data_IF_692407761438
#
_entry.id   IF_692407761438
#
_cell.length_a   1.000
_cell.length_b   1.000
_cell.length_c   1.000
_cell.angle_alpha   90.00
_cell.angle_beta   90.00
_cell.angle_gamma   90.00
#
_symmetry.space_group_name_H-M   'P 1'
#
loop_
_entity.id
_entity.type
_entity.pdbx_description
1 polymer ?
#
# COMPACT_ATOMS: atom_id res chain seq x y z
N UNK A 1 13.03 11.07 -18.50
CA UNK A 1 12.92 10.55 -19.98
C UNK A 1 11.37 10.19 -20.62
N UNK A 2 10.76 10.66 -21.41
CA UNK A 2 9.91 9.90 -21.93
C UNK A 2 9.21 8.57 -22.13
N UNK A 3 8.24 7.78 -21.31
CA UNK A 3 7.84 6.50 -20.81
C UNK A 3 7.65 5.81 -22.19
N UNK A 4 8.86 4.76 -22.59
CA UNK A 4 8.32 4.07 -24.19
C UNK A 4 7.42 2.98 -23.92
N UNK A 5 5.89 3.16 -24.82
CA UNK A 5 4.73 3.01 -24.24
C UNK A 5 4.50 1.15 -25.13
N UNK A 6 5.76 1.24 -25.95
CA UNK A 6 5.99 0.00 -27.15
C UNK A 6 6.39 -0.87 -26.41
N UNK A 7 7.15 -0.95 -24.93
CA UNK A 7 7.59 -1.62 -24.50
C UNK A 7 6.91 -2.12 -23.04
N UNK A 8 6.05 -1.69 -22.77
CA UNK A 8 5.14 -1.88 -21.58
C UNK A 8 4.18 -3.36 -22.14
N UNK A 9 3.79 -4.23 -21.21
CA UNK A 9 2.83 -5.07 -21.00
C UNK A 9 1.23 -4.53 -21.59
N UNK A 10 0.30 -5.01 -21.63
CA UNK A 10 -1.04 -4.41 -22.01
C UNK A 10 -1.36 -3.75 -20.42
N UNK A 11 -1.45 -4.30 -19.61
CA UNK A 11 -1.94 -3.83 -18.35
C UNK A 11 -1.14 -2.31 -17.88
N UNK A 12 0.36 -2.46 -17.92
CA UNK A 12 1.18 -1.57 -17.97
C UNK A 12 0.67 -0.20 -19.15
N UNK A 13 0.23 -0.19 -20.38
CA UNK A 13 0.32 0.00 -21.35
C UNK A 13 -0.76 1.06 -21.08
N UNK A 14 -2.19 0.47 -20.09
CA UNK A 14 -3.62 1.06 -19.82
C UNK A 14 -3.96 1.91 -19.01
N UNK A 15 -2.85 1.27 -18.10
CA UNK A 15 -2.62 2.18 -16.87
C UNK A 15 -2.19 3.53 -16.70
N UNK A 16 -1.04 3.30 -17.83
CA UNK A 16 0.14 4.61 -18.31
C UNK A 16 -0.83 5.53 -18.97
N UNK A 17 -1.49 4.99 -20.08
CA UNK A 17 -2.87 6.06 -20.75
C UNK A 17 -3.66 6.33 -19.81
N UNK A 18 -4.15 5.56 -19.16
CA UNK A 18 -4.83 6.51 -18.05
C UNK A 18 -4.45 7.77 -16.88
N UNK A 19 -3.08 7.10 -16.65
CA UNK A 19 -2.72 7.94 -15.54
C UNK A 19 -1.99 9.81 -16.64
N UNK A 20 -1.51 9.40 -17.68
CA UNK A 20 -1.28 10.60 -18.51
C UNK A 20 -2.71 11.40 -18.96
N UNK A 21 -3.36 10.62 -18.91
CA UNK A 21 -5.02 11.68 -19.20
C UNK A 21 -5.29 11.87 -17.81
N UNK A 22 -5.18 11.65 -16.28
CA UNK A 22 -6.14 11.40 -14.94
C UNK A 22 -5.06 12.40 -14.17
N UNK A 23 -3.65 12.27 -14.10
CA UNK A 23 -2.29 12.32 -13.62
C UNK A 23 -1.63 12.32 -14.03
N UNK A 24 -0.99 13.57 -15.09
CA UNK A 24 0.23 13.51 -16.01
C UNK A 24 1.45 13.62 -14.81
N UNK A 25 1.53 14.53 -14.06
CA UNK A 25 2.38 14.85 -12.73
C UNK A 25 3.18 13.14 -12.26
N UNK A 26 2.16 12.01 -12.13
CA UNK A 26 2.44 11.15 -11.74
C UNK A 26 3.41 10.54 -12.49
N UNK A 27 3.82 10.56 -13.29
CA UNK A 27 4.59 10.12 -14.58
C UNK A 27 5.88 10.69 -14.95
N UNK A 28 6.27 11.64 -14.07
CA UNK A 28 7.48 12.41 -13.06
C UNK A 28 8.26 10.90 -11.96
N UNK A 29 7.25 10.14 -11.76
CA UNK A 29 8.03 8.97 -10.78
C UNK A 29 8.04 7.56 -11.19
N UNK A 30 7.74 7.58 -12.84
CA UNK A 30 7.58 6.28 -13.27
C UNK A 30 8.47 5.38 -13.60
N UNK A 31 8.98 4.56 -13.12
CA UNK A 31 10.06 3.32 -13.74
C UNK A 31 9.48 2.68 -14.56
N UNK A 32 10.49 1.93 -15.48
CA UNK A 32 9.72 1.16 -16.12
C UNK A 32 10.69 -0.29 -16.07
N UNK A 33 10.08 -1.85 -15.43
CA UNK A 33 10.93 -2.96 -14.79
C UNK A 33 10.50 -3.70 -15.75
N UNK A 34 11.74 -4.82 -16.13
CA UNK A 34 11.63 -5.78 -16.89
C UNK A 34 10.64 -6.75 -16.30
N UNK A 35 9.64 -7.71 -16.70
CA UNK A 35 8.97 -8.23 -16.44
C UNK A 35 9.89 -9.70 -15.97
N UNK A 36 10.40 -10.34 -17.06
CA UNK A 36 11.82 -11.07 -16.38
C UNK A 36 12.97 -11.15 -17.24
N UNK A 37 13.96 -11.40 -17.06
CA UNK A 37 15.50 -11.07 -17.53
C UNK A 37 15.60 -11.32 -18.85
N UNK A 38 14.44 -12.35 -19.77
CA UNK A 38 14.17 -13.00 -20.79
C UNK A 38 13.08 -11.88 -21.44
N UNK A 39 12.50 -10.91 -21.12
CA UNK A 39 11.44 -10.35 -21.97
C UNK A 39 11.76 -8.97 -22.17
N UNK A 40 11.46 -8.61 -22.79
CA UNK A 40 11.48 -6.95 -23.61
C UNK A 40 10.60 -6.41 -23.25
N UNK A 41 9.55 -6.97 -22.49
CA UNK A 41 8.33 -5.88 -22.14
C UNK A 41 8.45 -6.28 -20.63
N UNK A 42 7.83 -4.75 -20.23
CA UNK A 42 8.04 -4.32 -18.82
C UNK A 42 6.97 -3.74 -18.09
N UNK A 43 7.08 -3.73 -16.96
CA UNK A 43 6.05 -3.90 -16.06
C UNK A 43 6.17 -1.97 -15.73
N UNK A 44 5.27 -1.22 -15.18
CA UNK A 44 5.16 0.53 -14.76
C UNK A 44 5.12 0.26 -13.17
N UNK A 45 5.97 0.89 -12.65
CA UNK A 45 5.92 1.05 -11.10
C UNK A 45 6.29 2.79 -11.07
N UNK A 46 5.11 3.33 -10.01
CA UNK A 46 5.03 4.64 -9.56
C UNK A 46 5.40 4.90 -8.57
N UNK A 47 6.71 5.06 -8.04
CA UNK A 47 7.19 5.54 -6.59
C UNK A 47 7.69 7.00 -6.09
N UNK A 48 6.49 7.15 -4.79
CA UNK A 48 6.46 8.40 -4.90
C UNK A 48 7.49 8.85 -3.64
N UNK A 49 8.26 9.69 -3.51
CA UNK A 49 9.03 10.31 -2.79
C UNK A 49 7.96 10.27 -1.20
N UNK A 50 8.67 10.04 0.26
CA UNK A 50 8.29 9.67 1.53
C UNK A 50 7.89 11.83 1.46
N UNK A 51 6.86 12.15 2.13
CA UNK A 51 6.58 13.36 2.37
C UNK A 51 7.49 13.84 3.98
N UNK A 52 7.75 15.05 4.11
CA UNK A 52 8.00 15.39 5.36
C UNK A 52 7.38 14.44 6.77
N UNK A 53 7.55 14.24 7.51
CA UNK A 53 7.44 13.29 8.55
C UNK A 53 6.92 11.66 8.10
N UNK A 54 6.83 10.96 7.25
CA UNK A 54 7.15 10.06 6.95
C UNK A 54 7.99 9.50 6.17
N UNK A 55 9.87 10.00 6.57
CA UNK A 55 10.82 9.52 6.13
C UNK A 55 11.18 7.68 6.58
N UNK A 56 10.92 7.55 7.46
CA UNK A 56 11.20 6.15 7.96
C UNK A 56 10.22 5.02 7.56
N UNK A 57 9.37 4.97 6.95
CA UNK A 57 8.85 4.18 6.23
C UNK A 57 8.67 3.51 4.65
N UNK A 58 8.63 2.70 4.09
CA UNK A 58 8.13 2.41 2.92
C UNK A 58 7.47 3.20 2.43
N UNK A 59 7.80 3.78 0.90
CA UNK A 59 7.65 4.87 -0.04
C UNK A 59 5.94 4.22 -0.24
N UNK A 60 5.16 5.00 -0.59
CA UNK A 60 3.72 4.93 -1.48
C UNK A 60 4.18 4.47 -2.69
N UNK A 61 3.71 3.24 -3.14
CA UNK A 61 4.07 2.83 -4.93
C UNK A 61 2.71 2.47 -5.47
N UNK A 62 3.08 2.21 -6.83
CA UNK A 62 2.03 1.44 -7.34
C UNK A 62 2.88 0.33 -8.58
N UNK A 63 2.25 -0.65 -8.96
CA UNK A 63 3.00 -1.53 -9.77
C UNK A 63 1.82 -2.45 -10.37
N UNK A 64 2.27 -2.60 -12.07
CA UNK A 64 1.44 -2.97 -12.85
C UNK A 64 2.21 -4.28 -12.59
N UNK A 65 2.68 -5.13 -12.64
CA UNK A 65 3.22 -6.26 -12.42
C UNK A 65 2.24 -7.22 -11.95
N UNK A 66 2.24 -8.41 -12.64
CA UNK A 66 1.35 -9.50 -12.71
C UNK A 66 -0.35 -9.53 -13.24
N UNK A 67 -0.18 -9.05 -14.06
CA UNK A 67 -1.88 -8.21 -14.93
C UNK A 67 -2.47 -7.89 -14.24
N UNK A 68 -2.50 -6.73 -13.26
CA UNK A 68 -2.72 -5.84 -11.86
C UNK A 68 -2.59 -4.56 -11.88
N UNK A 69 -2.92 -4.24 -10.93
CA UNK A 69 -2.77 -2.89 -10.03
C UNK A 69 -2.19 -3.25 -9.26
N UNK A 70 -1.30 -2.97 -8.63
CA UNK A 70 -1.00 -3.23 -6.90
C UNK A 70 -0.57 -2.00 -6.31
N UNK A 71 -1.50 -1.78 -5.10
CA UNK A 71 -0.87 -0.12 -4.59
C UNK A 71 -0.61 -0.60 -3.00
N UNK A 72 0.86 0.05 -2.75
CA UNK A 72 1.67 -0.12 -1.75
C UNK A 72 1.88 0.83 -0.92
N UNK A 73 1.83 0.90 0.41
CA UNK A 73 2.39 1.98 1.44
C UNK A 73 3.00 0.93 2.68
N UNK A 74 4.22 1.05 3.24
CA UNK A 74 5.04 0.85 4.22
C UNK A 74 4.82 -0.46 4.11
N UNK A 75 4.14 -1.59 4.98
CA UNK A 75 4.39 -2.97 4.86
C UNK A 75 2.59 -3.39 4.48
N UNK A 76 1.81 -2.64 3.70
CA UNK A 76 0.61 -3.21 3.25
C UNK A 76 0.71 -2.82 1.70
N UNK A 77 -0.15 -3.85 0.97
CA UNK A 77 -0.54 -3.55 -0.21
C UNK A 77 -1.57 -4.34 -0.53
N UNK A 78 -2.50 -3.32 -1.78
CA UNK A 78 -3.72 -4.04 -2.01
C UNK A 78 -3.64 -4.16 -3.74
N UNK A 79 -4.59 -5.47 -4.25
CA UNK A 79 -4.38 -5.87 -5.39
C UNK A 79 -5.53 -5.26 -6.05
N UNK A 80 -5.72 -5.32 -7.17
CA UNK A 80 -6.62 -4.33 -8.40
C UNK A 80 -6.81 -4.96 -9.13
N UNK A 81 -7.68 -5.36 -9.87
CA UNK A 81 -7.65 -5.79 -11.30
C UNK A 81 -7.46 -4.71 -12.12
N UNK A 82 -7.07 -4.51 -12.76
CA UNK A 82 -7.20 -3.81 -14.28
C UNK A 82 -6.85 -4.44 -15.85
N UNK A 83 -7.80 -3.55 -16.60
CA UNK A 83 -8.48 -2.64 -16.44
C UNK A 83 -10.21 -3.17 -15.81
N UNK A 84 -10.21 -4.29 -16.12
CA UNK A 84 -11.67 -4.64 -15.79
C UNK A 84 -11.27 -5.71 -14.65
N UNK A 85 -12.33 -5.85 -13.93
CA UNK A 85 -12.98 -6.52 -12.88
C UNK A 85 -12.96 -7.77 -12.97
N UNK A 86 -13.16 -8.77 -11.95
CA UNK A 86 -13.54 -10.18 -12.15
C UNK A 86 -14.84 -10.13 -12.90
N UNK A 87 -15.41 -9.55 -12.99
CA UNK A 87 -17.03 -9.80 -13.71
C UNK A 87 -17.26 -9.13 -14.84
N UNK A 88 -15.67 -8.63 -15.56
CA UNK A 88 -15.77 -7.65 -16.76
C UNK A 88 -15.99 -6.41 -16.95
N UNK A 89 -16.70 -5.46 -15.17
CA UNK A 89 -17.10 -4.53 -15.39
C UNK A 89 -15.47 -3.43 -14.98
N UNK A 90 -15.16 -2.14 -15.65
CA UNK A 90 -14.40 -1.19 -15.03
C UNK A 90 -14.15 -1.14 -13.60
N UNK A 91 -12.80 -1.71 -13.55
CA UNK A 91 -11.81 -2.13 -12.45
C UNK A 91 -10.93 -0.52 -12.02
N UNK A 92 -10.87 -0.02 -13.23
CA UNK A 92 -10.21 1.51 -12.64
C UNK A 92 -10.49 2.41 -11.24
N UNK A 93 -11.71 2.59 -11.21
CA UNK A 93 -12.35 3.06 -10.26
C UNK A 93 -11.83 2.83 -8.92
N UNK A 94 -11.92 1.29 -8.56
CA UNK A 94 -11.60 0.73 -7.45
C UNK A 94 -10.37 1.17 -7.45
N UNK A 95 -9.27 0.71 -7.43
CA UNK A 95 -7.88 1.08 -7.68
C UNK A 95 -7.57 2.75 -7.22
N UNK A 96 -8.35 3.42 -7.79
CA UNK A 96 -7.74 5.12 -7.92
C UNK A 96 -8.68 5.49 -6.84
N UNK A 97 -10.48 4.52 -6.18
CA UNK A 97 -10.37 4.95 -4.82
C UNK A 97 -9.27 4.58 -3.87
N UNK A 98 -9.12 3.23 -3.83
CA UNK A 98 -7.91 3.40 -3.18
C UNK A 98 -6.89 4.10 -2.81
N UNK A 99 -6.44 4.27 -4.03
CA UNK A 99 -4.76 5.74 -4.16
C UNK A 99 -5.29 6.81 -3.32
N UNK A 100 -6.61 7.45 -3.89
CA UNK A 100 -6.85 8.27 -3.17
C UNK A 100 -7.04 8.83 -1.84
N UNK A 101 -7.32 7.53 -0.94
CA UNK A 101 -7.94 7.25 -0.20
C UNK A 101 -6.59 7.27 0.99
N UNK A 102 -5.74 6.58 0.36
CA UNK A 102 -4.50 6.49 1.02
C UNK A 102 -3.54 8.20 0.96
N UNK A 103 -3.89 8.53 -0.27
CA UNK A 103 -3.01 10.21 -0.53
C UNK A 103 -3.66 10.89 0.11
N UNK A 104 -4.91 11.16 0.29
CA UNK A 104 -5.74 11.87 1.68
C UNK A 104 -5.70 11.52 2.65
N UNK A 105 -5.40 10.34 3.22
CA UNK A 105 -5.30 9.73 4.76
C UNK A 105 -6.28 9.62 5.38
N UNK A 106 -7.02 9.59 4.02
CA UNK A 106 -8.64 8.70 4.69
C UNK A 106 -8.36 7.24 4.93
N UNK A 107 -7.97 6.44 4.48
CA UNK A 107 -6.85 5.20 5.08
C UNK A 107 -5.70 5.23 5.63
N UNK A 108 -5.17 4.84 6.44
CA UNK A 108 -3.74 4.37 6.55
C UNK A 108 -3.61 3.02 6.89
N UNK A 109 -2.42 2.63 7.05
CA UNK A 109 -1.53 1.36 7.02
C UNK A 109 -1.68 1.00 8.19
N UNK A 110 -1.93 0.13 8.68
CA UNK A 110 -1.77 -0.80 10.04
C UNK A 110 -1.17 -1.92 9.68
N UNK A 111 -0.11 -2.00 10.91
CA UNK A 111 0.24 -3.38 10.75
C UNK A 111 1.10 -3.75 11.89
N UNK A 112 1.22 -5.27 12.22
CA UNK A 112 1.52 -5.73 13.73
C UNK A 112 2.87 -6.49 13.28
N UNK A 113 4.11 -6.02 14.16
CA UNK A 113 5.72 -6.97 14.23
C UNK A 113 6.11 -7.32 15.31
N UNK A 114 6.61 -8.32 15.31
CA UNK A 114 7.27 -8.83 15.89
C UNK A 114 9.03 -8.67 15.77
N UNK A 115 9.36 -8.26 16.91
CA UNK A 115 10.90 -7.09 16.15
C UNK A 115 10.56 -6.48 14.46
N UNK A 116 11.48 -7.18 13.79
CA UNK A 116 11.96 -6.95 12.55
C UNK A 116 10.81 -7.87 11.42
N UNK A 117 10.09 -8.58 11.85
CA UNK A 117 9.20 -9.44 11.17
C UNK A 117 7.62 -8.65 11.07
N UNK A 118 7.03 -8.63 10.43
CA UNK A 118 5.55 -8.04 10.22
C UNK A 118 4.66 -9.41 10.04
N UNK A 119 3.41 -9.70 10.71
CA UNK A 119 2.83 -10.47 11.17
C UNK A 119 1.01 -10.18 10.48
N UNK A 120 0.88 -9.19 10.46
CA UNK A 120 -0.27 -8.73 9.56
C UNK A 120 -0.84 -7.68 9.14
N UNK A 121 -1.46 -6.98 8.04
CA UNK A 121 -1.07 -5.25 7.68
C UNK A 121 -3.08 -5.73 7.22
N UNK A 122 -3.05 -4.14 7.14
CA UNK A 122 -4.50 -3.75 6.76
C UNK A 122 -4.50 -2.07 6.76
N UNK A 123 -5.59 -2.11 5.49
CA UNK A 123 -5.65 -0.49 5.55
C UNK A 123 -6.93 0.28 6.09
N UNK A 124 -6.94 0.94 6.98
CA UNK A 124 -7.91 1.40 7.91
C UNK A 124 -8.74 2.93 7.84
N UNK A 125 -9.50 3.18 8.18
CA UNK A 125 -9.78 3.80 8.13
C UNK A 125 -9.03 4.76 9.97
N UNK A 126 -8.72 6.20 9.93
CA UNK A 126 -7.78 6.53 10.94
C UNK A 126 -8.50 6.51 12.49
N UNK A 127 -10.20 6.82 12.25
CA UNK A 127 -10.98 6.83 13.79
C UNK A 127 -11.24 5.62 13.72
N UNK A 128 -11.16 4.43 12.88
CA UNK A 128 -11.43 3.19 13.28
C UNK A 128 -10.90 2.10 12.94
N UNK A 129 -10.39 1.48 13.84
CA UNK A 129 -9.25 0.99 13.39
C UNK A 129 -9.68 -0.55 14.15
N UNK A 130 -10.25 -1.36 13.06
CA UNK A 130 -10.76 -2.34 13.26
C UNK A 130 -9.80 -3.74 13.81
N UNK A 131 -8.64 -3.88 13.05
CA UNK A 131 -7.65 -4.24 13.60
C UNK A 131 -7.16 -4.92 14.94
N UNK A 132 -7.35 -3.93 15.55
CA UNK A 132 -7.50 -4.26 17.46
C UNK A 132 -8.01 -5.06 17.81
N UNK A 133 -9.10 -5.64 16.98
CA UNK A 133 -10.40 -6.82 17.90
C UNK A 133 -9.42 -8.40 17.54
N UNK A 134 -8.54 -7.90 16.87
CA UNK A 134 -7.60 -9.42 15.72
C UNK A 134 -6.26 -9.04 15.96
N UNK A 135 -5.92 -9.19 17.11
CA UNK A 135 -4.60 -8.81 17.66
C UNK A 135 -3.87 -9.98 17.75
N UNK A 136 -3.28 -10.58 16.27
CA UNK A 136 -2.33 -11.66 16.21
C UNK A 136 -1.13 -12.18 17.69
N UNK A 137 -1.70 -13.30 18.22
CA UNK A 137 -0.73 -13.65 19.40
C UNK A 137 1.27 -13.26 19.04
N UNK A 138 1.85 -12.58 19.99
CA UNK A 138 2.82 -12.50 19.83
C UNK A 138 3.51 -11.15 19.33
N UNK A 139 3.00 -10.42 18.64
CA UNK A 139 2.89 -9.01 18.08
C UNK A 139 3.32 -8.17 19.05
N UNK A 140 4.64 -7.45 18.91
CA UNK A 140 5.21 -6.58 19.90
C UNK A 140 5.03 -5.29 19.87
N UNK A 141 4.67 -4.80 18.47
CA UNK A 141 4.53 -3.43 18.27
C UNK A 141 3.18 -3.52 17.11
N UNK A 142 2.69 -2.32 17.39
CA UNK A 142 1.94 -1.81 16.24
C UNK A 142 2.28 -0.86 15.47
N UNK A 143 2.04 -0.48 14.47
CA UNK A 143 2.82 0.42 13.14
C UNK A 143 1.87 0.68 12.53
N UNK A 144 1.72 2.11 12.68
CA UNK A 144 0.50 3.23 11.78
C UNK A 144 0.88 4.08 10.74
N UNK A 145 0.90 4.10 9.66
CA UNK A 145 1.39 4.42 8.59
C UNK A 145 1.06 5.42 7.80
N UNK A 146 0.93 6.36 7.48
CA UNK A 146 0.18 7.38 6.55
C UNK A 146 1.16 7.82 5.31
N UNK A 147 0.12 8.46 4.30
CA UNK A 147 1.04 9.18 3.09
C UNK A 147 1.84 10.31 3.70
N UNK A 148 1.10 11.10 4.62
CA UNK A 148 2.12 12.44 4.99
C UNK A 148 2.14 12.44 6.17
N UNK A 149 2.47 11.10 6.78
CA UNK A 149 2.77 11.15 8.26
C UNK A 149 1.69 11.45 9.47
N UNK A 150 0.53 11.96 9.05
CA UNK A 150 -0.22 13.10 10.32
C UNK A 150 -0.66 11.91 10.68
N UNK A 151 -0.66 10.71 10.97
CA UNK A 151 -1.00 9.41 11.55
C UNK A 151 0.17 8.96 12.33
N UNK A 152 1.38 8.58 12.03
CA UNK A 152 2.15 7.71 12.08
C UNK A 152 2.85 8.05 13.18
N UNK A 153 2.78 6.44 13.96
CA UNK A 153 2.72 6.28 14.77
C UNK A 153 3.61 4.66 14.89
N UNK A 154 4.15 4.24 16.33
CA UNK A 154 4.33 3.30 16.59
C UNK A 154 3.86 2.67 18.39
N UNK A 155 3.02 1.73 18.62
CA UNK A 155 2.85 1.63 19.94
C UNK A 155 3.54 0.23 19.81
N UNK A 156 4.17 0.43 21.44
CA UNK A 156 4.41 -1.16 22.03
C UNK A 156 3.54 -1.94 22.58
N UNK A 157 3.12 -2.90 22.76
CA UNK A 157 2.21 -3.93 22.95
C UNK A 157 3.35 -4.30 24.70
N UNK A 158 2.97 -4.17 25.42
CA UNK A 158 2.75 -4.78 26.95
C UNK A 158 2.14 -6.12 27.12
N UNK A 159 2.39 -6.95 26.28
CA UNK A 159 1.47 -8.09 26.75
C UNK A 159 1.21 -8.74 27.85
N UNK A 160 2.09 -8.41 29.05
CA UNK A 160 1.91 -8.55 30.46
C UNK A 160 0.85 -7.63 31.10
N UNK A 161 1.48 -6.79 30.48
CA UNK A 161 -0.38 -5.67 31.15
C UNK A 161 -1.29 -5.83 30.30
N UNK A 162 -1.88 -6.34 28.96
CA UNK A 162 -2.58 -6.32 28.45
C UNK A 162 -3.17 -7.90 29.12
N UNK A 163 -2.69 -9.02 28.77
CA UNK A 163 -2.86 -10.17 29.92
C UNK A 163 -3.36 -9.95 31.21
N UNK A 164 -2.77 -9.09 32.19
CA UNK A 164 -3.38 -9.19 33.61
C UNK A 164 -4.82 -8.32 33.03
N UNK A 165 -5.10 -7.64 32.27
CA UNK A 165 -6.25 -6.61 32.09
C UNK A 165 -6.96 -7.41 31.44
N UNK A 166 -7.18 -8.53 30.45
CA UNK A 166 -8.34 -8.86 30.07
C UNK A 166 -8.59 -10.23 30.91
N UNK A 167 -7.55 -11.26 31.68
CA UNK A 167 -7.58 -12.37 32.80
C UNK A 167 -8.54 -11.89 33.87
N UNK A 168 -8.66 -10.66 34.09
CA UNK A 168 -8.86 -10.13 35.28
C UNK A 168 -7.98 -10.44 36.87
N UNK A 169 -6.97 -10.81 36.22
CA UNK A 169 -5.53 -11.30 37.49
C UNK A 169 -5.60 -10.20 38.46
N UNK A 170 -5.86 -10.22 40.26
CA UNK A 170 -5.38 -9.53 40.80
C UNK A 170 -3.99 -9.55 40.97
N UNK A 171 -4.11 -8.09 41.02
CA UNK A 171 -2.36 -7.40 41.36
C UNK A 171 -1.70 -8.30 42.94
#
# INVERSE_FOLDING_TARGET
>A
MPINLGMLDEVSRDFAAYVAEHRPDWLAYARLLPISENSNLHHLEVEFPNQPGAEAQEPFWISTYGEEVTVGLDAHHAHFPWPKDYNGEDGRPAAMKYIHALMNEELVVVSFWDGTRIRCSSSEQPKNLSIYEEQPGGASELRIRSWRGSYNRTLRFDWDSYLKTIKGSPS
#
